data_IF_938773259377
#
_entry.id   IF_938773259377
#
_cell.length_a   1.000
_cell.length_b   1.000
_cell.length_c   1.000
_cell.angle_alpha   90.00
_cell.angle_beta   90.00
_cell.angle_gamma   90.00
#
_symmetry.space_group_name_H-M   'P 1'
#
loop_
_entity.id
_entity.type
_entity.pdbx_description
1 polymer ?
#
# COMPACT_ATOMS: atom_id res chain seq x y z
N UNK A 1 -13.71 8.32 -1.78
CA UNK A 1 -12.92 8.98 -2.42
C UNK A 1 -12.25 10.10 -3.05
N UNK A 2 -11.77 10.49 -3.48
CA UNK A 2 -11.33 12.25 -2.96
C UNK A 2 -10.94 12.50 -4.60
N UNK A 3 -11.30 12.95 -5.37
CA UNK A 3 -10.67 13.48 -6.51
C UNK A 3 -10.24 12.37 -7.94
N UNK A 4 -10.82 11.14 -7.32
CA UNK A 4 -10.82 10.23 -8.14
C UNK A 4 -10.07 8.76 -7.43
N UNK A 5 -9.13 9.06 -6.19
CA UNK A 5 -8.31 8.80 -5.59
C UNK A 5 -9.13 8.07 -3.96
N UNK A 6 -8.82 6.22 -4.21
CA UNK A 6 -8.94 6.14 -2.88
C UNK A 6 -7.81 5.89 -1.61
N UNK A 7 -8.51 6.82 -0.68
CA UNK A 7 -7.59 7.11 0.59
C UNK A 7 -7.49 5.79 1.45
N UNK A 8 -6.54 5.13 1.81
CA UNK A 8 -6.73 3.46 2.44
C UNK A 8 -5.29 3.88 3.68
N UNK A 9 -6.33 3.78 4.79
CA UNK A 9 -5.35 3.75 6.16
C UNK A 9 -4.55 2.25 6.34
N UNK A 10 -3.65 2.32 6.68
CA UNK A 10 -2.39 1.54 6.98
C UNK A 10 -1.85 1.24 7.77
N UNK A 11 -2.23 0.14 8.71
CA UNK A 11 -0.72 0.34 9.87
C UNK A 11 0.33 -0.50 9.41
N UNK A 12 1.32 -0.75 9.74
CA UNK A 12 2.81 -0.98 9.05
C UNK A 12 3.58 -1.65 9.80
N UNK A 13 3.36 -0.88 11.00
CA UNK A 13 4.76 -0.79 12.03
C UNK A 13 3.90 -0.78 13.30
N UNK A 14 4.49 -1.50 14.62
CA UNK A 14 4.25 -1.37 16.02
C UNK A 14 5.10 -0.33 16.45
N UNK A 15 6.19 -0.05 15.74
CA UNK A 15 6.87 1.03 16.75
C UNK A 15 7.68 2.18 15.40
N UNK A 16 8.58 2.95 15.44
CA UNK A 16 8.84 3.64 14.87
C UNK A 16 10.23 3.67 13.99
N UNK A 17 9.90 2.62 12.51
CA UNK A 17 10.15 2.55 11.55
C UNK A 17 9.94 3.19 10.33
N UNK A 18 10.82 3.32 9.57
CA UNK A 18 10.56 3.90 8.10
C UNK A 18 9.68 3.23 7.36
N UNK A 19 8.74 4.17 6.68
CA UNK A 19 7.64 3.71 5.96
C UNK A 19 8.23 2.68 4.66
N UNK A 20 9.45 3.04 4.41
CA UNK A 20 10.08 1.86 3.39
C UNK A 20 10.15 0.53 3.90
N UNK A 21 10.21 0.52 5.27
CA UNK A 21 10.45 -1.32 6.07
C UNK A 21 8.95 -2.00 5.81
N UNK A 22 7.72 -1.39 5.45
CA UNK A 22 6.13 -1.81 5.25
C UNK A 22 6.35 -2.93 4.39
N UNK A 23 5.50 -3.59 4.78
CA UNK A 23 5.02 -4.45 3.98
C UNK A 23 3.50 -5.23 3.86
N UNK A 24 2.88 -5.77 3.30
CA UNK A 24 1.36 -6.27 3.31
C UNK A 24 1.42 -7.71 3.73
N UNK A 25 1.17 -7.35 5.22
CA UNK A 25 0.87 -8.65 6.07
C UNK A 25 -0.44 -10.08 5.40
N UNK A 26 0.44 -10.80 5.49
CA UNK A 26 -0.51 -12.38 4.60
C UNK A 26 -1.77 -12.34 4.21
N UNK A 27 -2.59 -12.20 5.18
CA UNK A 27 -3.84 -12.19 5.16
C UNK A 27 -4.79 -11.17 4.35
N UNK A 28 -4.48 -10.54 3.99
CA UNK A 28 -5.57 -9.77 3.00
C UNK A 28 -5.62 -9.73 1.74
N UNK A 29 -6.28 -10.60 0.94
CA UNK A 29 -6.96 -10.64 -0.31
C UNK A 29 -6.91 -9.15 -1.39
N UNK A 30 -8.13 -8.40 -0.62
CA UNK A 30 -8.36 -7.35 -0.60
C UNK A 30 -7.48 -6.11 -0.56
N UNK A 31 -6.40 -5.92 0.06
CA UNK A 31 -5.47 -4.80 0.11
C UNK A 31 -4.38 -4.58 -0.97
N UNK A 32 -4.23 -6.47 -0.98
CA UNK A 32 -2.86 -7.05 -2.15
C UNK A 32 -3.85 -6.38 -3.45
N UNK A 33 -4.92 -6.66 -3.86
CA UNK A 33 -5.92 -6.73 -4.93
C UNK A 33 -6.10 -4.83 -5.32
N UNK A 34 -6.21 -4.17 -4.03
CA UNK A 34 -6.47 -2.73 -4.09
C UNK A 34 -5.23 -1.94 -4.58
N UNK A 35 -3.86 -2.22 -3.88
CA UNK A 35 -2.85 -1.56 -4.11
C UNK A 35 -2.17 -2.03 -6.03
N UNK A 36 -2.72 -3.88 -6.51
CA UNK A 36 -2.00 -4.28 -7.72
C UNK A 36 -2.67 -3.28 -8.76
N UNK A 37 -3.96 -3.13 -8.28
CA UNK A 37 -4.93 -2.59 -9.67
C UNK A 37 -5.02 -0.85 -9.76
N UNK A 38 -4.87 -0.41 -8.48
CA UNK A 38 -4.85 1.21 -8.15
C UNK A 38 -3.75 1.87 -7.73
N UNK A 39 -2.62 0.70 -7.71
CA UNK A 39 -1.39 1.39 -7.38
C UNK A 39 -0.79 2.00 -8.89
N UNK A 40 0.67 2.78 -8.34
CA UNK A 40 1.29 2.82 -9.17
C UNK A 40 2.02 1.99 -9.76
N UNK A 41 2.46 1.70 -11.60
CA UNK A 41 2.70 0.85 -12.18
C UNK A 41 4.44 0.59 -11.72
N UNK A 42 4.83 -0.96 -11.72
CA UNK A 42 6.41 -1.36 -11.16
C UNK A 42 7.32 -0.92 -11.51
N UNK A 43 7.93 0.55 -11.04
CA UNK A 43 9.45 0.83 -11.37
C UNK A 43 10.20 -0.36 -11.96
N UNK A 44 9.84 -1.50 -11.39
CA UNK A 44 11.51 -2.69 -12.08
C UNK A 44 10.33 -3.69 -12.65
N UNK A 45 10.00 -3.56 -13.77
CA UNK A 45 8.96 -4.59 -14.90
C UNK A 45 9.75 -6.29 -14.48
N UNK A 46 9.18 -6.96 -14.42
CA UNK A 46 9.56 -8.40 -14.44
C UNK A 46 10.61 -8.89 -15.50
N UNK A 47 11.67 -8.98 -15.45
CA UNK A 47 12.05 -9.63 -16.67
C UNK A 47 11.89 -10.88 -17.34
N UNK A 48 11.00 -10.35 -18.55
CA UNK A 48 10.24 -11.44 -19.26
C UNK A 48 11.09 -12.51 -19.67
N UNK A 49 11.83 -13.59 -18.42
CA UNK A 49 12.33 -14.74 -18.88
C UNK A 49 11.58 -15.92 -19.02
N UNK A 50 10.86 -15.52 -19.93
CA UNK A 50 9.58 -16.53 -20.44
C UNK A 50 8.98 -17.71 -19.17
N UNK A 51 8.90 -17.34 -17.96
CA UNK A 51 8.25 -17.88 -17.03
C UNK A 51 6.76 -17.42 -17.42
N UNK A 52 6.17 -18.30 -17.41
CA UNK A 52 4.69 -18.33 -16.83
C UNK A 52 4.06 -18.26 -15.42
N UNK A 53 4.14 -16.56 -15.38
CA UNK A 53 3.59 -16.08 -14.20
C UNK A 53 1.81 -16.78 -13.97
N UNK A 54 1.94 -17.28 -12.80
CA UNK A 54 0.22 -17.33 -12.25
C UNK A 54 -0.40 -16.22 -13.30
N UNK A 55 -1.42 -16.35 -13.87
CA UNK A 55 -2.68 -15.80 -13.93
C UNK A 55 -3.35 -14.84 -13.16
N UNK A 56 -3.35 -13.41 -12.90
CA UNK A 56 -3.79 -13.06 -11.69
C UNK A 56 -5.33 -13.38 -11.52
N UNK A 57 -5.16 -13.82 -10.33
CA UNK A 57 -6.84 -14.25 -10.00
C UNK A 57 -7.75 -13.28 -10.02
N UNK A 58 -9.24 -13.33 -10.42
CA UNK A 58 -10.26 -12.30 -10.35
C UNK A 58 -10.19 -11.50 -9.34
N UNK A 59 -10.08 -10.01 -9.14
CA UNK A 59 -10.02 -9.08 -8.30
C UNK A 59 -10.93 -9.29 -7.29
N UNK A 60 -10.76 -9.23 -6.04
CA UNK A 60 -11.84 -9.25 -4.56
C UNK A 60 -12.91 -8.39 -5.29
N UNK A 61 -14.38 -8.87 -5.11
CA UNK A 61 -15.76 -8.55 -5.40
C UNK A 61 -16.04 -7.04 -4.85
N UNK A 62 -15.38 -6.99 -3.94
CA UNK A 62 -15.91 -5.47 -3.10
C UNK A 62 -14.90 -4.26 -4.29
N UNK A 63 -13.55 -4.69 -5.00
CA UNK A 63 -13.32 -3.57 -5.74
C UNK A 63 -14.37 -3.63 -7.05
N UNK A 64 -15.08 -4.21 -7.20
CA UNK A 64 -15.88 -4.48 -8.35
C UNK A 64 -16.58 -2.93 -8.87
N UNK A 65 -16.74 -1.61 -7.88
CA UNK A 65 -17.13 -0.89 -8.09
C UNK A 65 -16.62 0.11 -8.45
N UNK A 66 -15.05 0.51 -8.54
CA UNK A 66 -14.23 1.39 -8.26
C UNK A 66 -13.68 1.11 -9.96
N UNK A 67 -13.93 2.45 -10.11
CA UNK A 67 -13.61 2.95 -11.61
C UNK A 67 -12.50 2.01 -12.01
N UNK A 68 -11.34 1.72 -13.19
CA UNK A 68 -10.46 1.16 -14.08
C UNK A 68 -9.36 2.26 -13.37
N UNK A 69 -9.62 3.79 -13.66
CA UNK A 69 -8.64 5.24 -13.47
C UNK A 69 -8.46 5.57 -12.22
N UNK A 70 -9.25 4.68 -11.12
CA UNK A 70 -9.29 4.56 -9.56
C UNK A 70 -7.99 4.70 -9.07
N UNK A 71 -7.33 5.80 -8.57
CA UNK A 71 -5.87 5.41 -7.80
C UNK A 71 -5.82 5.22 -6.87
N UNK A 72 -5.07 4.76 -5.54
CA UNK A 72 -5.22 4.60 -4.46
C UNK A 72 -3.78 5.28 -3.96
N UNK A 73 -4.00 5.68 -3.03
CA UNK A 73 -3.40 6.66 -1.88
C UNK A 73 -3.31 6.14 -0.39
N UNK A 74 -2.01 5.82 -0.04
CA UNK A 74 -1.66 4.87 1.10
C UNK A 74 -1.62 5.98 2.06
N UNK A 75 -2.23 5.85 3.20
CA UNK A 75 -2.16 6.75 4.87
C UNK A 75 -1.72 5.77 5.54
N UNK A 76 0.17 5.46 5.02
CA UNK A 76 0.70 4.56 6.17
C UNK A 76 0.94 4.77 7.41
N UNK A 77 0.59 3.83 8.46
CA UNK A 77 0.95 4.46 9.72
C UNK A 77 1.49 3.42 10.97
N UNK A 78 2.54 4.03 11.58
CA UNK A 78 3.07 3.19 12.68
C UNK A 78 2.93 3.17 14.32
N UNK A 79 2.30 2.79 14.88
CA UNK A 79 1.96 3.00 16.14
C UNK A 79 1.86 1.75 17.35
N UNK A 80 2.20 2.26 18.42
CA UNK A 80 2.75 1.86 19.82
C UNK A 80 0.99 2.11 20.67
N UNK A 81 1.08 1.06 21.75
CA UNK A 81 0.37 1.00 22.45
C UNK A 81 0.63 2.10 23.64
N UNK A 82 1.70 2.85 23.66
CA UNK A 82 1.85 3.75 24.83
C UNK A 82 1.88 4.92 24.11
N UNK A 83 2.39 5.03 22.86
CA UNK A 83 2.69 6.71 21.97
C UNK A 83 1.51 6.56 21.23
N UNK A 84 0.51 6.01 21.40
CA UNK A 84 -0.08 6.25 19.91
C UNK A 84 0.62 6.23 18.47
N UNK A 85 0.37 6.82 17.52
CA UNK A 85 0.87 6.71 16.09
C UNK A 85 1.99 7.29 16.38
N UNK A 86 3.09 7.09 15.96
CA UNK A 86 4.44 7.66 16.38
C UNK A 86 5.31 7.66 14.85
N UNK A 87 4.35 7.44 14.01
CA UNK A 87 4.71 7.97 12.32
C UNK A 87 3.44 7.61 11.52
N UNK A 88 3.32 8.63 10.65
CA UNK A 88 2.51 9.27 9.12
C UNK A 88 2.86 9.23 8.83
N UNK A 89 2.81 8.42 7.34
CA UNK A 89 3.29 9.18 6.03
C UNK A 89 2.22 8.48 5.38
N UNK A 90 2.41 9.75 4.11
CA UNK A 90 0.96 9.45 2.59
C UNK A 90 1.80 9.25 1.17
N UNK A 91 1.15 8.27 0.72
CA UNK A 91 1.66 8.33 -1.09
C UNK A 91 1.28 7.46 -1.74
N UNK A 92 1.60 6.79 -2.88
CA UNK A 92 2.08 5.64 -3.39
C UNK A 92 2.93 4.81 -3.23
N UNK A 93 2.53 3.95 -3.66
CA UNK A 93 3.50 2.44 -3.20
C UNK A 93 2.65 1.48 -4.23
N UNK A 94 3.72 0.78 -5.26
CA UNK A 94 3.54 -0.89 -5.72
C UNK A 94 3.55 -1.48 -4.49
N UNK A 95 2.79 -2.70 -4.23
CA UNK A 95 3.32 -3.80 -4.17
C UNK A 95 3.95 -5.03 -4.92
N UNK A 96 5.17 -5.17 -4.10
CA UNK A 96 6.29 -6.12 -4.97
C UNK A 96 5.81 -7.45 -4.28
N UNK A 97 5.63 -8.23 -5.96
CA UNK A 97 4.85 -10.06 -6.38
C UNK A 97 5.23 -10.52 -5.06
N UNK A 98 6.96 -10.62 -4.85
CA UNK A 98 6.91 -11.62 -4.62
C UNK A 98 7.61 -12.00 -3.15
N UNK A 99 7.43 -10.36 -2.53
CA UNK A 99 7.58 -10.53 -0.85
C UNK A 99 6.90 -9.50 -0.32
N UNK A 100 6.17 -9.42 -0.98
CA UNK A 100 4.97 -8.39 -0.66
C UNK A 100 5.07 -7.14 0.20
N UNK A 101 6.00 -6.58 -0.13
CA UNK A 101 6.77 -5.56 0.01
C UNK A 101 6.38 -4.02 -0.30
N UNK A 102 6.25 -2.59 0.15
CA UNK A 102 5.72 -1.52 -0.51
C UNK A 102 7.18 -0.75 -0.67
N UNK A 103 7.04 -0.65 -2.72
CA UNK A 103 8.09 0.16 -2.46
C UNK A 103 7.46 1.37 -2.80
N UNK A 104 8.07 2.08 -2.61
CA UNK A 104 7.17 3.89 -2.18
C UNK A 104 7.61 4.69 -3.59
N UNK A 105 7.01 4.79 -4.34
CA UNK A 105 7.36 5.81 -5.60
C UNK A 105 7.05 7.13 -5.43
N UNK A 106 6.75 7.28 -4.28
CA UNK A 106 6.58 8.66 -3.50
C UNK A 106 5.70 9.00 -2.07
N UNK A 107 6.37 9.04 -1.20
CA UNK A 107 6.02 9.50 0.32
C UNK A 107 6.54 10.69 0.79
N UNK A 108 5.45 11.28 1.88
CA UNK A 108 5.66 12.62 2.19
C UNK A 108 5.14 12.02 4.19
N UNK A 109 5.94 12.76 4.75
CA UNK A 109 5.34 12.64 6.18
C UNK A 109 4.04 13.67 7.13
N UNK A 110 3.39 13.49 7.17
CA UNK A 110 1.89 14.06 7.58
C UNK A 110 2.41 14.27 8.91
N UNK A 111 1.56 15.69 9.84
CA UNK A 111 1.99 15.70 10.87
C UNK A 111 0.94 15.18 11.90
N UNK A 112 1.97 14.65 13.01
CA UNK A 112 0.97 13.98 13.76
C UNK A 112 1.41 14.61 14.98
N UNK A 113 -0.06 14.56 15.79
CA UNK A 113 -0.32 15.54 16.81
C UNK A 113 0.98 15.17 17.97
N UNK A 114 1.42 15.94 18.85
CA UNK A 114 2.25 15.11 19.87
C UNK A 114 1.25 15.17 20.87
N UNK A 115 0.64 14.28 21.81
CA UNK A 115 0.38 14.35 22.77
C UNK A 115 1.39 14.80 23.75
N UNK A 116 0.92 16.01 24.55
CA UNK A 116 0.80 16.80 25.58
C UNK A 116 1.34 15.58 27.07
#
# INVERSE_FOLDING_TARGET
MIAGHVIYPYRYAKRDVPVSTAKLRSRSRLRADLIRRHGPDPRQPELGLGLELPVEAEPHADLAGLAPDTKVVLVAYACSLAEGIVRLEWGSAELHSQDRSLIWHHHEPLPVPRQR
#
